data_IF_397257092729
#
_entry.id   IF_397257092729
#
_cell.length_a   1.000
_cell.length_b   1.000
_cell.length_c   1.000
_cell.angle_alpha   90.00
_cell.angle_beta   90.00
_cell.angle_gamma   90.00
#
_symmetry.space_group_name_H-M   'P 1'
#
loop_
_entity.id
_entity.type
_entity.pdbx_description
1 polymer ?
#
# COMPACT_ATOMS: atom_id res chain seq x y z
N UNK A 1 29.34 -31.13 49.52
CA UNK A 1 29.60 -30.18 48.04
C UNK A 1 28.92 -28.79 47.99
N UNK A 2 29.61 -27.97 47.90
CA UNK A 2 29.73 -26.41 47.57
C UNK A 2 29.35 -25.69 46.20
N UNK A 3 28.25 -25.45 45.94
CA UNK A 3 28.28 -25.48 44.26
C UNK A 3 28.48 -23.99 44.34
N UNK A 4 29.68 -23.66 43.83
CA UNK A 4 30.00 -22.24 43.70
C UNK A 4 29.05 -21.86 41.87
N UNK A 5 28.26 -21.00 41.98
CA UNK A 5 27.47 -19.78 40.90
C UNK A 5 28.11 -19.53 40.29
N UNK A 6 28.40 -19.57 39.04
CA UNK A 6 29.16 -18.26 38.06
C UNK A 6 28.20 -17.79 37.86
N UNK A 7 27.71 -16.41 37.94
CA UNK A 7 27.13 -14.94 37.41
C UNK A 7 27.91 -14.91 36.31
N UNK A 8 27.27 -15.39 35.20
CA UNK A 8 27.57 -14.48 33.26
C UNK A 8 27.11 -13.35 33.29
N UNK A 9 27.51 -12.04 33.43
CA UNK A 9 26.99 -11.12 32.70
C UNK A 9 27.11 -11.22 31.46
N UNK A 10 25.99 -10.49 30.91
CA UNK A 10 25.96 -9.93 29.38
C UNK A 10 25.90 -8.48 29.24
N UNK A 11 27.37 -8.00 28.86
CA UNK A 11 28.14 -7.04 28.20
C UNK A 11 29.24 -7.22 27.72
N UNK A 12 29.23 -6.52 26.54
CA UNK A 12 30.47 -5.99 25.36
C UNK A 12 31.25 -5.74 25.96
N UNK A 13 32.27 -6.56 26.81
CA UNK A 13 33.95 -6.12 27.54
C UNK A 13 34.75 -6.01 26.42
N UNK A 14 34.82 -4.71 25.32
CA UNK A 14 35.93 -4.88 24.50
C UNK A 14 37.13 -3.81 25.47
N UNK A 15 38.09 -4.25 25.11
CA UNK A 15 39.74 -4.24 26.31
C UNK A 15 39.70 -2.84 25.46
N UNK A 16 39.83 -1.77 25.77
CA UNK A 16 40.37 -0.46 25.77
C UNK A 16 42.14 0.30 25.11
N UNK A 17 42.72 -1.51 24.42
CA UNK A 17 43.52 -1.29 23.97
C UNK A 17 43.31 -1.41 22.68
N UNK A 18 42.65 -1.62 21.76
CA UNK A 18 41.98 -1.58 20.38
C UNK A 18 41.34 -0.46 19.56
N UNK A 19 41.24 0.40 20.43
CA UNK A 19 41.55 2.01 20.44
C UNK A 19 42.62 2.79 19.31
N UNK A 20 43.90 2.73 19.92
CA UNK A 20 45.15 2.87 19.18
C UNK A 20 45.32 4.32 20.13
N UNK A 21 44.77 4.87 21.05
CA UNK A 21 45.01 6.33 21.87
C UNK A 21 46.35 6.39 22.64
N UNK A 22 47.47 6.23 21.77
CA UNK A 22 48.55 6.18 22.12
C UNK A 22 48.92 7.96 22.79
N UNK A 23 48.75 7.70 24.12
CA UNK A 23 49.18 9.38 24.98
C UNK A 23 50.93 10.00 24.72
N UNK A 24 50.74 10.70 24.34
CA UNK A 24 52.29 11.19 23.93
C UNK A 24 51.94 12.53 22.48
N UNK A 25 51.24 13.54 22.92
CA UNK A 25 51.83 14.63 22.80
C UNK A 25 51.97 16.22 22.77
N UNK A 26 52.51 17.13 23.50
CA UNK A 26 53.22 18.18 24.01
C UNK A 26 52.14 19.42 23.37
N UNK A 27 52.09 19.88 24.41
CA UNK A 27 50.97 21.02 23.73
C UNK A 27 51.08 21.41 22.79
N UNK A 28 50.17 21.75 21.34
CA UNK A 28 50.13 22.64 20.30
C UNK A 28 48.97 23.62 20.59
N UNK A 29 49.66 24.30 20.38
CA UNK A 29 48.85 26.10 20.31
C UNK A 29 47.96 25.50 20.37
N UNK A 30 46.77 26.34 20.50
CA UNK A 30 45.60 25.97 19.61
C UNK A 30 45.11 26.39 18.39
N UNK A 31 44.86 25.50 17.42
CA UNK A 31 44.60 26.21 16.31
C UNK A 31 43.29 27.25 16.22
N UNK A 32 43.41 28.36 15.84
CA UNK A 32 41.81 29.23 16.46
C UNK A 32 40.82 28.99 15.12
N UNK A 33 39.79 28.42 15.06
CA UNK A 33 38.70 27.96 14.26
C UNK A 33 38.25 29.29 14.01
N UNK A 34 37.25 28.88 12.73
CA UNK A 34 36.76 29.65 12.09
C UNK A 34 35.84 31.04 12.54
N UNK A 35 35.31 30.65 13.54
CA UNK A 35 34.47 31.37 14.52
C UNK A 35 35.31 31.70 15.49
N UNK A 36 36.22 31.84 15.42
CA UNK A 36 37.70 32.47 16.71
C UNK A 36 37.86 34.25 15.87
N UNK A 37 37.09 34.68 15.85
CA UNK A 37 37.28 36.48 15.74
C UNK A 37 36.97 36.94 17.12
N UNK A 38 38.27 36.47 17.97
CA UNK A 38 38.42 37.55 18.83
C UNK A 38 37.62 38.53 19.36
N UNK A 39 36.83 37.86 20.27
CA UNK A 39 36.06 39.19 21.13
C UNK A 39 36.26 38.08 22.51
N UNK A 40 37.60 38.14 23.16
CA UNK A 40 37.94 37.99 24.25
C UNK A 40 38.28 39.09 25.15
N UNK A 41 36.93 39.60 25.44
CA UNK A 41 37.00 40.55 26.20
C UNK A 41 37.30 39.97 27.47
N UNK A 42 38.86 40.12 27.53
CA UNK A 42 39.70 39.71 28.81
C UNK A 42 39.98 41.02 29.19
N UNK A 43 39.00 41.58 29.94
CA UNK A 43 39.44 42.65 31.00
C UNK A 43 41.09 42.16 31.72
N UNK A 44 41.79 42.75 31.35
CA UNK A 44 43.00 42.33 32.21
C UNK A 44 43.06 43.41 32.97
N UNK A 45 42.82 43.22 34.46
CA UNK A 45 42.84 45.04 34.86
C UNK A 45 44.37 45.21 35.33
N UNK A 46 44.03 46.35 34.81
CA UNK A 46 45.54 47.31 35.12
C UNK A 46 45.13 48.83 34.94
N UNK A 47 45.31 49.15 36.04
CA UNK A 47 45.07 50.93 36.11
C UNK A 47 46.37 51.71 35.22
N UNK A 48 45.96 52.14 33.99
CA UNK A 48 47.19 52.52 33.08
C UNK A 48 46.08 53.42 32.20
N UNK A 49 45.77 54.99 32.92
CA UNK A 49 45.16 55.47 32.73
C UNK A 49 44.28 55.93 31.38
N UNK A 50 43.06 56.24 31.85
CA UNK A 50 41.67 56.41 31.52
C UNK A 50 41.49 56.98 29.83
N UNK A 51 42.63 58.00 29.61
CA UNK A 51 42.61 58.51 28.27
C UNK A 51 42.65 57.08 26.96
N UNK A 52 43.46 56.29 27.37
CA UNK A 52 43.99 55.52 26.35
C UNK A 52 43.29 54.42 26.37
N UNK A 53 42.30 53.59 27.41
CA UNK A 53 41.25 53.17 27.25
C UNK A 53 39.80 53.20 26.35
N UNK A 54 39.37 54.54 26.57
CA UNK A 54 38.75 55.48 26.07
C UNK A 54 38.88 55.63 24.11
N UNK A 55 40.19 55.87 24.16
CA UNK A 55 41.06 55.99 22.78
C UNK A 55 40.86 54.31 21.99
N UNK A 56 40.90 53.26 22.70
CA UNK A 56 41.03 51.88 22.61
C UNK A 56 39.45 51.57 21.81
N UNK A 57 38.74 51.67 23.07
CA UNK A 57 37.25 51.32 22.84
C UNK A 57 36.97 52.71 21.69
N UNK A 58 36.91 53.64 21.29
CA UNK A 58 36.76 54.26 20.01
C UNK A 58 37.10 53.99 19.00
N UNK A 59 38.33 53.50 18.77
CA UNK A 59 39.10 52.39 17.87
C UNK A 59 38.08 51.11 17.81
N UNK A 60 37.68 50.50 18.89
CA UNK A 60 37.15 49.24 18.54
C UNK A 60 35.94 49.56 17.83
N UNK A 61 34.75 50.55 18.20
CA UNK A 61 33.96 51.23 17.72
C UNK A 61 34.08 51.78 16.08
N UNK A 62 34.95 51.93 15.97
CA UNK A 62 35.00 53.10 14.07
C UNK A 62 35.69 51.16 13.80
N UNK A 63 36.59 50.02 14.37
CA UNK A 63 36.50 48.73 13.31
C UNK A 63 35.35 48.32 13.50
N UNK A 64 34.25 48.02 14.06
CA UNK A 64 32.87 47.25 14.42
C UNK A 64 31.84 47.97 13.55
N UNK A 65 32.10 49.74 13.38
CA UNK A 65 31.27 50.39 12.33
C UNK A 65 31.87 49.56 11.02
N UNK A 66 33.15 50.16 11.19
CA UNK A 66 33.81 49.53 9.42
C UNK A 66 33.32 48.23 8.84
N UNK A 67 33.10 47.05 9.85
CA UNK A 67 32.93 46.16 9.70
C UNK A 67 31.26 45.73 9.69
N UNK A 68 30.51 46.56 9.70
CA UNK A 68 29.43 46.14 9.20
C UNK A 68 28.70 47.04 7.99
N UNK A 69 29.62 48.36 8.06
CA UNK A 69 29.66 49.11 6.64
C UNK A 69 29.83 48.30 5.28
N UNK A 70 30.99 47.07 5.55
CA UNK A 70 31.60 46.49 4.58
C UNK A 70 30.80 45.10 4.11
N UNK A 71 30.20 44.40 5.61
CA UNK A 71 29.05 43.45 5.44
C UNK A 71 27.58 43.77 4.48
N UNK A 72 27.34 45.26 4.76
CA UNK A 72 26.07 46.07 4.04
C UNK A 72 26.59 45.92 2.31
N UNK A 73 27.93 46.10 2.20
CA UNK A 73 28.22 46.50 0.95
C UNK A 73 28.02 45.22 -0.04
N UNK A 74 28.46 44.05 0.93
CA UNK A 74 28.80 42.66 -0.06
C UNK A 74 26.77 41.96 0.28
N UNK A 75 26.38 42.06 1.39
CA UNK A 75 25.01 41.82 1.30
C UNK A 75 24.06 42.84 -0.25
N UNK A 76 24.18 44.09 -0.45
CA UNK A 76 23.86 44.73 -1.59
C UNK A 76 24.54 44.03 -2.73
N UNK A 77 26.02 43.89 -2.74
CA UNK A 77 26.65 43.41 -3.66
C UNK A 77 25.88 41.80 -4.01
N UNK A 78 25.32 41.50 -3.07
CA UNK A 78 24.87 39.84 -3.45
C UNK A 78 23.39 39.64 -3.72
N UNK A 79 22.21 40.83 -3.32
CA UNK A 79 21.24 41.28 -3.78
C UNK A 79 21.25 41.35 -5.18
N UNK A 80 22.08 42.68 -5.70
CA UNK A 80 22.03 42.74 -7.16
C UNK A 80 22.44 42.00 -7.83
N UNK A 81 23.47 40.29 -7.63
CA UNK A 81 23.61 39.54 -8.57
C UNK A 81 22.21 38.58 -8.79
N UNK A 82 21.42 38.18 -7.42
CA UNK A 82 20.47 37.46 -7.55
C UNK A 82 19.66 38.14 -6.18
N UNK A 83 18.43 38.45 -6.14
CA UNK A 83 17.72 38.72 -5.15
C UNK A 83 17.11 37.35 -4.19
N UNK A 84 17.05 36.10 -5.34
CA UNK A 84 17.11 34.96 -4.48
C UNK A 84 18.40 34.22 -3.61
N UNK A 85 19.05 35.05 -3.72
CA UNK A 85 20.32 34.43 -2.84
C UNK A 85 20.39 33.85 -1.13
N UNK A 86 19.36 34.84 -0.48
CA UNK A 86 19.27 34.55 0.81
C UNK A 86 17.79 33.60 0.81
N UNK A 87 17.13 33.26 -0.47
CA UNK A 87 15.91 32.04 -0.57
C UNK A 87 16.40 30.84 0.27
N UNK A 88 16.49 30.70 1.50
CA UNK A 88 17.24 28.83 1.64
C UNK A 88 15.99 28.14 2.00
N UNK A 89 15.09 28.54 2.16
CA UNK A 89 13.42 27.82 2.13
C UNK A 89 13.38 27.35 1.48
N UNK A 90 13.17 27.88 -0.17
CA UNK A 90 12.47 27.71 -1.82
C UNK A 90 13.31 26.47 -2.37
N UNK A 91 14.44 27.01 -2.09
CA UNK A 91 15.63 26.04 -2.75
C UNK A 91 15.86 24.53 -2.10
N UNK A 92 15.58 24.33 -0.80
CA UNK A 92 15.74 23.07 -0.01
C UNK A 92 14.07 22.47 -0.38
N UNK A 93 12.80 23.21 -0.19
CA UNK A 93 11.87 22.68 -0.75
C UNK A 93 11.78 22.29 -1.87
N UNK A 94 12.38 22.85 -3.01
CA UNK A 94 12.34 22.21 -4.49
C UNK A 94 13.59 20.92 -4.31
N UNK A 95 14.20 20.76 -3.69
CA UNK A 95 15.24 19.90 -3.24
C UNK A 95 14.29 18.75 -2.77
N UNK A 96 13.20 19.03 -2.02
CA UNK A 96 12.46 18.22 -0.96
C UNK A 96 11.18 17.66 -1.61
N UNK A 97 11.20 18.39 -2.40
CA UNK A 97 9.15 18.52 -3.01
C UNK A 97 9.33 17.11 -3.78
N UNK A 98 10.47 16.65 -4.90
CA UNK A 98 10.43 15.08 -5.40
C UNK A 98 9.97 14.30 -4.06
N UNK A 99 10.78 14.19 -3.00
CA UNK A 99 10.51 13.07 -2.21
C UNK A 99 9.80 12.96 -1.57
N UNK A 100 9.02 14.58 -1.18
CA UNK A 100 7.47 14.17 -0.44
C UNK A 100 6.53 13.87 -1.42
N UNK A 101 6.63 13.80 -2.53
CA UNK A 101 5.38 13.68 -3.56
C UNK A 101 5.68 12.30 -4.23
N UNK A 102 6.81 11.70 -3.92
CA UNK A 102 7.08 10.11 -3.75
C UNK A 102 6.70 9.22 -2.76
N UNK A 103 6.60 10.01 -1.76
CA UNK A 103 6.65 9.24 -0.25
C UNK A 103 5.03 9.75 -0.47
N UNK A 104 4.34 10.78 -0.62
CA UNK A 104 2.80 10.82 -0.49
C UNK A 104 2.48 9.47 -1.05
N UNK A 105 2.59 9.56 -2.94
CA UNK A 105 2.53 8.25 -3.67
C UNK A 105 2.42 7.23 -3.09
N UNK A 106 3.86 6.43 -2.63
CA UNK A 106 4.00 5.67 -2.05
C UNK A 106 3.00 5.01 -0.88
N UNK A 107 2.57 6.05 0.22
CA UNK A 107 1.46 5.91 1.41
C UNK A 107 0.38 5.81 0.56
N UNK A 108 -0.44 6.20 -0.81
CA UNK A 108 -1.23 5.76 -1.92
C UNK A 108 -1.31 4.47 -2.00
N UNK A 109 0.10 4.42 -2.80
CA UNK A 109 0.11 2.62 -3.33
C UNK A 109 0.33 1.50 -2.64
N UNK A 110 1.03 2.15 -0.87
CA UNK A 110 0.31 0.88 -0.81
C UNK A 110 -0.22 0.38 0.49
N UNK A 111 -1.08 -0.19 -0.50
CA UNK A 111 -2.52 -0.80 -0.18
C UNK A 111 -1.85 -1.53 1.89
N UNK A 112 -2.60 -1.63 3.13
CA UNK A 112 -2.90 -1.72 3.89
C UNK A 112 -2.96 -3.72 3.80
N UNK A 113 -1.52 -4.22 4.36
CA UNK A 113 -2.19 -5.71 4.69
C UNK A 113 -2.86 -6.71 4.63
N UNK A 114 -3.81 -6.33 5.44
CA UNK A 114 -5.16 -7.40 5.96
C UNK A 114 -6.14 -6.66 5.55
N UNK A 115 -6.03 -5.10 5.85
CA UNK A 115 -7.87 -4.50 5.44
C UNK A 115 -8.70 -5.61 3.89
N UNK A 116 -7.95 -5.67 3.57
CA UNK A 116 -9.00 -6.35 2.00
C UNK A 116 -9.41 -7.59 2.61
N UNK A 117 -8.46 -8.54 3.04
CA UNK A 117 -9.10 -9.47 3.71
C UNK A 117 -10.09 -9.71 4.85
N UNK A 118 -10.22 -8.22 6.11
CA UNK A 118 -11.00 -8.22 6.73
C UNK A 118 -12.17 -8.18 6.18
N UNK A 119 -12.05 -6.84 5.16
CA UNK A 119 -13.68 -6.82 4.47
C UNK A 119 -14.04 -7.84 3.86
N UNK A 120 -12.93 -9.01 3.12
CA UNK A 120 -13.57 -10.20 2.28
C UNK A 120 -14.70 -10.78 3.29
N UNK A 121 -13.68 -11.10 4.41
CA UNK A 121 -14.18 -12.13 5.44
C UNK A 121 -15.34 -11.83 6.10
N UNK A 122 -15.92 -10.19 6.17
CA UNK A 122 -17.17 -9.84 6.63
C UNK A 122 -17.97 -9.49 5.64
N UNK A 123 -18.04 -9.74 4.51
CA UNK A 123 -18.89 -10.18 3.26
C UNK A 123 -19.47 -11.70 3.50
N UNK A 124 -18.30 -12.59 3.96
CA UNK A 124 -18.82 -13.99 3.42
C UNK A 124 -19.65 -14.07 5.29
N UNK A 125 -18.97 -13.57 6.55
CA UNK A 125 -19.80 -13.58 7.22
C UNK A 125 -21.25 -13.15 6.96
N UNK A 126 -21.15 -12.06 6.50
CA UNK A 126 -23.04 -10.97 6.18
C UNK A 126 -23.69 -12.55 5.17
N UNK A 127 -23.13 -13.34 4.52
CA UNK A 127 -23.76 -14.21 3.24
C UNK A 127 -23.96 -15.38 3.92
N UNK A 128 -23.22 -16.02 4.95
CA UNK A 128 -23.33 -17.10 5.98
C UNK A 128 -24.83 -16.99 7.03
N UNK A 129 -24.78 -15.44 7.84
CA UNK A 129 -25.87 -15.18 8.03
C UNK A 129 -27.01 -14.88 7.37
N UNK A 130 -27.16 -14.20 6.34
CA UNK A 130 -28.07 -14.47 5.51
C UNK A 130 -29.00 -16.20 5.13
N UNK A 131 -27.86 -16.87 4.87
CA UNK A 131 -27.95 -18.67 4.50
C UNK A 131 -28.37 -19.29 5.46
N UNK A 132 -28.25 -18.76 6.81
CA UNK A 132 -28.83 -19.36 8.20
C UNK A 132 -30.48 -18.75 8.18
N UNK A 133 -30.44 -17.65 8.01
CA UNK A 133 -31.69 -16.65 8.47
C UNK A 133 -32.73 -17.46 6.87
N UNK A 134 -32.33 -17.94 5.92
CA UNK A 134 -33.39 -17.87 4.46
C UNK A 134 -33.45 -19.47 4.83
N UNK A 135 -32.46 -20.32 5.87
CA UNK A 135 -32.73 -22.15 5.85
C UNK A 135 -33.67 -21.62 7.25
N UNK A 136 -33.83 -21.05 8.19
CA UNK A 136 -34.50 -20.72 9.49
C UNK A 136 -36.08 -20.16 8.78
N UNK A 137 -36.23 -19.74 7.38
CA UNK A 137 -37.76 -19.29 7.14
C UNK A 137 -38.00 -20.37 6.65
N UNK A 138 -37.32 -21.06 5.58
CA UNK A 138 -37.97 -21.83 5.13
C UNK A 138 -38.50 -23.31 5.98
N UNK A 139 -37.66 -23.26 7.10
CA UNK A 139 -38.05 -24.11 8.13
C UNK A 139 -39.74 -24.22 8.63
N UNK A 140 -39.57 -22.67 9.14
CA UNK A 140 -40.84 -22.00 9.68
C UNK A 140 -41.75 -22.29 8.29
N UNK A 141 -42.08 -22.22 7.14
CA UNK A 141 -43.03 -22.63 6.54
C UNK A 141 -43.20 -24.12 5.95
N UNK A 142 -41.93 -25.02 6.47
CA UNK A 142 -42.42 -26.05 6.35
C UNK A 142 -43.19 -26.52 7.33
N UNK A 143 -43.18 -25.53 8.67
CA UNK A 143 -43.97 -26.03 9.32
C UNK A 143 -45.12 -26.04 9.45
N UNK A 144 -45.64 -24.85 9.06
CA UNK A 144 -46.96 -24.31 8.61
C UNK A 144 -47.35 -24.68 7.32
N UNK A 145 -46.76 -25.32 6.51
CA UNK A 145 -47.60 -26.11 5.40
C UNK A 145 -48.56 -27.42 5.51
N UNK A 146 -48.38 -27.32 7.21
CA UNK A 146 -49.33 -28.58 7.23
C UNK A 146 -50.78 -28.19 7.56
N UNK A 147 -50.73 -26.47 7.95
CA UNK A 147 -51.81 -25.99 8.30
C UNK A 147 -52.49 -25.26 6.73
N UNK A 148 -51.80 -25.04 5.68
CA UNK A 148 -52.14 -24.00 4.99
C UNK A 148 -51.61 -24.18 2.99
N UNK A 149 -51.14 -25.81 3.41
CA UNK A 149 -50.69 -26.28 1.70
C UNK A 149 -51.59 -26.33 0.47
N UNK A 150 -52.79 -26.18 1.17
CA UNK A 150 -54.14 -26.39 0.60
C UNK A 150 -54.05 -24.67 -0.26
N UNK A 151 -53.48 -23.59 0.26
CA UNK A 151 -53.75 -22.22 -0.55
C UNK A 151 -52.41 -22.35 -1.77
N UNK A 152 -53.01 -21.00 -2.52
CA UNK A 152 -51.76 -21.35 -3.71
C UNK A 152 -50.29 -20.65 -3.57
N UNK A 153 -49.60 -20.53 -3.42
CA UNK A 153 -48.29 -19.89 -3.73
C UNK A 153 -47.87 -19.00 -4.25
N UNK A 154 -47.93 -17.92 -4.35
CA UNK A 154 -47.45 -16.78 -5.39
C UNK A 154 -46.02 -16.25 -4.68
N UNK A 155 -44.94 -16.62 -5.91
CA UNK A 155 -43.71 -16.11 -5.89
C UNK A 155 -43.60 -14.83 -7.00
N UNK A 156 -43.12 -13.89 -6.30
CA UNK A 156 -42.94 -12.34 -6.66
C UNK A 156 -41.51 -12.54 -8.08
N UNK A 157 -41.73 -11.68 -8.77
CA UNK A 157 -40.61 -11.69 -9.90
C UNK A 157 -38.55 -11.51 -9.13
N UNK A 158 -38.92 -10.87 -7.96
CA UNK A 158 -37.55 -10.41 -7.21
C UNK A 158 -37.52 -11.48 -6.63
N UNK A 159 -38.29 -12.24 -5.89
CA UNK A 159 -37.89 -13.64 -5.38
C UNK A 159 -37.50 -14.58 -6.06
N UNK A 160 -37.77 -14.53 -7.33
CA UNK A 160 -37.26 -16.00 -8.53
C UNK A 160 -36.05 -15.32 -8.26
N UNK A 161 -35.29 -13.95 -9.20
CA UNK A 161 -34.01 -13.36 -9.44
C UNK A 161 -33.58 -14.16 -8.07
N UNK A 162 -33.78 -14.07 -6.84
CA UNK A 162 -32.84 -14.03 -5.57
C UNK A 162 -32.49 -16.03 -5.89
N UNK A 163 -33.56 -16.41 -6.20
CA UNK A 163 -33.29 -18.15 -5.92
C UNK A 163 -32.41 -18.35 -7.22
N UNK A 164 -32.06 -17.82 -8.08
CA UNK A 164 -31.15 -17.76 -9.87
C UNK A 164 -30.20 -17.25 -8.87
N UNK A 165 -30.21 -16.31 -7.96
CA UNK A 165 -28.93 -15.63 -7.36
C UNK A 165 -27.64 -16.64 -6.61
N UNK A 166 -28.66 -17.11 -5.71
CA UNK A 166 -28.47 -18.41 -4.63
C UNK A 166 -27.92 -19.29 -5.15
N UNK A 167 -28.83 -19.91 -6.68
CA UNK A 167 -28.15 -21.18 -7.11
C UNK A 167 -27.20 -21.34 -8.11
N UNK A 168 -26.41 -20.24 -8.51
CA UNK A 168 -25.50 -19.54 -9.34
C UNK A 168 -24.36 -19.35 -8.21
N UNK A 169 -24.64 -18.78 -7.32
CA UNK A 169 -23.73 -18.67 -5.89
C UNK A 169 -23.21 -20.16 -5.69
N UNK A 170 -24.79 -21.41 -5.08
CA UNK A 170 -24.50 -22.14 -4.59
C UNK A 170 -23.18 -23.21 -5.34
N UNK A 171 -23.62 -23.34 -6.81
CA UNK A 171 -22.77 -23.84 -7.81
C UNK A 171 -21.42 -23.69 -8.04
N UNK A 172 -20.90 -22.06 -7.58
CA UNK A 172 -19.78 -21.81 -7.96
C UNK A 172 -18.69 -22.22 -6.62
N UNK A 173 -19.49 -22.47 -5.43
CA UNK A 173 -19.10 -22.60 -3.90
C UNK A 173 -18.54 -23.81 -4.23
N UNK A 174 -19.74 -24.96 -4.96
CA UNK A 174 -20.09 -26.55 -4.86
C UNK A 174 -18.80 -26.51 -5.93
N UNK A 175 -18.42 -25.98 -7.12
CA UNK A 175 -17.25 -26.30 -7.69
C UNK A 175 -15.94 -25.74 -6.85
N UNK A 176 -16.05 -24.65 -6.61
CA UNK A 176 -14.65 -24.34 -5.44
C UNK A 176 -14.53 -25.48 -4.56
N UNK A 177 -15.58 -26.20 -4.09
CA UNK A 177 -14.96 -26.82 -3.34
C UNK A 177 -14.91 -28.40 -3.28
N UNK A 178 -15.24 -28.91 -4.79
CA UNK A 178 -14.69 -29.90 -5.69
C UNK A 178 -13.24 -29.62 -6.07
N UNK A 179 -12.90 -28.76 -6.13
CA UNK A 179 -11.45 -28.42 -6.85
C UNK A 179 -10.44 -28.50 -5.86
N UNK A 180 -10.68 -27.52 -4.39
CA UNK A 180 -10.25 -28.08 -3.30
C UNK A 180 -10.25 -29.43 -2.32
N UNK A 181 -11.54 -29.90 -2.90
CA UNK A 181 -11.57 -31.21 -2.10
C UNK A 181 -10.53 -32.45 -3.32
N UNK A 182 -10.50 -32.20 -4.29
CA UNK A 182 -9.53 -32.87 -5.71
C UNK A 182 -8.08 -32.71 -5.33
N UNK A 183 -7.88 -31.22 -4.93
CA UNK A 183 -6.04 -30.43 -4.52
C UNK A 183 -6.36 -31.23 -2.65
N UNK A 184 -6.96 -31.69 -2.16
CA UNK A 184 -6.66 -31.92 -1.07
C UNK A 184 -6.03 -33.42 -0.96
N UNK A 185 -4.66 -32.94 -0.05
CA UNK A 185 -3.07 -34.01 -0.04
C UNK A 185 -3.89 -34.83 0.86
N UNK A 186 -5.04 -34.86 1.84
CA UNK A 186 -5.08 -36.09 2.85
C UNK A 186 -5.56 -37.26 2.20
N UNK A 187 -6.18 -36.73 0.86
CA UNK A 187 -7.17 -38.08 0.33
C UNK A 187 -5.92 -38.54 -0.40
N UNK A 188 -4.67 -37.94 -1.19
CA UNK A 188 -4.25 -38.49 -2.14
C UNK A 188 -3.09 -39.61 -1.70
N UNK A 189 -2.41 -40.36 -2.12
CA UNK A 189 -1.91 -41.29 -2.04
C UNK A 189 -0.32 -40.50 -2.08
N UNK A 190 0.12 -39.82 -2.64
CA UNK A 190 1.19 -39.40 -3.40
C UNK A 190 0.82 -37.82 -3.62
N UNK A 191 2.48 -37.12 -3.05
CA UNK A 191 2.69 -35.92 -2.75
C UNK A 191 2.69 -34.98 -4.27
N UNK A 192 3.29 -35.77 -5.21
CA UNK A 192 3.56 -35.35 -6.56
C UNK A 192 2.75 -34.36 -6.82
N UNK A 193 1.29 -33.89 -6.79
CA UNK A 193 0.58 -33.34 -7.11
C UNK A 193 0.51 -31.91 -5.92
N UNK A 194 0.67 -32.12 -4.95
CA UNK A 194 1.32 -30.96 -4.00
C UNK A 194 2.51 -29.87 -4.31
N UNK A 195 3.20 -31.34 -4.35
CA UNK A 195 4.51 -30.49 -4.88
C UNK A 195 4.31 -29.54 -6.16
N UNK A 196 3.66 -29.76 -7.66
CA UNK A 196 3.34 -29.30 -8.75
C UNK A 196 2.48 -27.91 -8.39
N UNK A 197 1.50 -28.54 -7.97
CA UNK A 197 0.62 -27.13 -7.04
C UNK A 197 1.29 -25.96 -6.52
N UNK A 198 2.40 -26.25 -5.41
CA UNK A 198 3.25 -25.63 -4.72
C UNK A 198 4.04 -25.01 -5.90
N UNK A 199 4.81 -25.49 -7.16
CA UNK A 199 5.91 -25.06 -7.56
C UNK A 199 4.79 -24.36 -9.15
N UNK A 200 4.17 -24.33 -9.50
CA UNK A 200 2.93 -23.90 -10.32
C UNK A 200 1.76 -22.50 -9.61
N UNK A 201 1.17 -22.76 -9.07
CA UNK A 201 0.47 -21.82 -8.29
C UNK A 201 0.81 -20.96 -6.87
N UNK A 202 2.02 -21.33 -6.08
CA UNK A 202 2.17 -20.32 -5.30
C UNK A 202 3.60 -19.24 -5.88
N UNK A 203 2.80 -17.89 -4.52
CA UNK A 203 3.42 -16.35 -5.02
C UNK A 203 4.85 -16.45 -4.42
N UNK A 204 5.02 -17.44 -3.18
CA UNK A 204 6.27 -17.15 -3.01
C UNK A 204 7.64 -18.04 -3.96
N UNK A 205 7.32 -19.06 -4.30
CA UNK A 205 8.38 -19.44 -5.76
C UNK A 205 8.47 -18.00 -6.67
N UNK A 206 7.98 -17.21 -6.57
CA UNK A 206 8.29 -16.50 -8.05
C UNK A 206 6.87 -16.57 -8.99
N UNK A 207 6.08 -17.13 -8.65
CA UNK A 207 4.61 -17.03 -10.01
C UNK A 207 4.20 -16.49 -9.77
N UNK A 208 3.50 -16.00 -10.73
CA UNK A 208 2.45 -14.94 -10.69
C UNK A 208 1.49 -14.87 -10.04
N UNK A 209 0.80 -14.26 -9.36
CA UNK A 209 -0.16 -13.99 -8.49
C UNK A 209 -1.65 -14.89 -9.45
N UNK A 210 -2.21 -16.09 -8.51
CA UNK A 210 -2.88 -16.58 -9.55
C UNK A 210 -4.46 -15.52 -9.93
N UNK A 211 -5.05 -15.68 -11.17
CA UNK A 211 -6.07 -14.18 -11.19
C UNK A 211 -7.30 -14.38 -10.19
N UNK A 212 -7.27 -13.32 -9.51
CA UNK A 212 -8.58 -13.32 -8.43
C UNK A 212 -9.19 -12.85 -9.64
N UNK A 213 -10.53 -14.04 -10.06
CA UNK A 213 -12.12 -13.54 -10.66
C UNK A 213 -12.46 -12.60 -9.77
N UNK A 214 -12.27 -11.49 -10.60
CA UNK A 214 -13.17 -10.34 -9.78
C UNK A 214 -14.40 -10.80 -10.34
N UNK A 215 -15.90 -10.68 -9.26
CA UNK A 215 -17.05 -11.41 -9.60
C UNK A 215 -17.49 -10.82 -10.63
N UNK A 216 -18.25 -11.34 -11.16
CA UNK A 216 -18.81 -11.64 -12.82
C UNK A 216 -19.89 -10.12 -12.27
N UNK A 217 -19.27 -9.09 -12.81
CA UNK A 217 -20.40 -7.61 -12.75
C UNK A 217 -21.17 -7.90 -13.47
N UNK A 218 -22.43 -8.39 -13.62
CA UNK A 218 -23.61 -8.38 -14.05
C UNK A 218 -23.57 -6.97 -14.38
N UNK A 219 -23.50 -6.48 -15.92
CA UNK A 219 -23.56 -5.48 -16.55
C UNK A 219 -25.29 -5.35 -16.90
N UNK A 220 -26.29 -4.54 -15.99
CA UNK A 220 -27.28 -4.12 -15.69
C UNK A 220 -27.00 -3.56 -17.07
N UNK A 221 -27.62 -3.82 -18.16
CA UNK A 221 -27.62 -2.78 -19.18
C UNK A 221 -28.98 -1.66 -18.81
N UNK A 222 -29.31 -0.48 -18.99
CA UNK A 222 -30.29 0.49 -18.75
C UNK A 222 -31.10 0.15 -19.92
N UNK A 223 -32.59 -0.80 -19.86
CA UNK A 223 -33.47 -0.76 -20.64
C UNK A 223 -33.91 0.39 -20.52
N UNK A 224 -33.53 1.07 -21.90
CA UNK A 224 -33.50 2.26 -22.60
C UNK A 224 -35.34 1.73 -23.28
N UNK A 225 -36.41 2.51 -22.99
CA UNK A 225 -37.66 2.21 -23.79
C UNK A 225 -37.54 3.29 -24.72
N UNK A 226 -37.28 3.08 -26.31
CA UNK A 226 -36.82 3.53 -26.95
C UNK A 226 -38.60 3.49 -28.16
N UNK A 227 -39.63 4.30 -27.43
CA UNK A 227 -40.66 4.55 -28.13
C UNK A 227 -40.69 4.64 -30.11
N UNK A 228 -41.59 4.07 -30.54
CA UNK A 228 -41.75 4.44 -32.49
C UNK A 228 -40.68 3.98 -33.28
N UNK A 229 -41.05 2.56 -34.10
CA UNK A 229 -41.16 2.50 -35.09
C UNK A 229 -41.71 1.57 -35.97
N UNK A 230 -42.91 1.25 -36.89
CA UNK A 230 -43.33 0.55 -37.23
C UNK A 230 -42.76 0.29 -38.55
N UNK A 231 -42.43 -1.15 -38.89
CA UNK A 231 -42.22 -1.35 -40.30
C UNK A 231 -42.24 -3.21 -40.79
N UNK A 232 -43.22 -3.41 -41.46
CA UNK A 232 -43.63 -4.47 -42.41
C UNK A 232 -43.13 -5.60 -42.39
N UNK A 233 -44.10 -5.97 -42.54
CA UNK A 233 -44.17 -7.69 -43.25
C UNK A 233 -43.91 -7.24 -44.27
N UNK A 234 -43.19 -8.44 -45.07
CA UNK A 234 -43.40 -9.09 -46.40
C UNK A 234 -41.92 -10.35 -46.64
N UNK A 235 -43.04 -11.56 -46.76
CA UNK A 235 -42.35 -13.00 -47.27
C UNK A 235 -41.36 -12.34 -48.62
N UNK A 236 -40.81 -13.62 -48.63
CA UNK A 236 -40.75 -13.98 -49.41
C UNK A 236 -38.90 -15.92 -49.35
N UNK A 237 -39.10 -16.60 -50.44
CA UNK A 237 -38.53 -17.69 -50.82
C UNK A 237 -37.50 -17.12 -51.75
N UNK A 238 -36.66 -17.67 -51.55
CA UNK A 238 -35.62 -18.08 -52.76
C UNK A 238 -34.78 -19.23 -52.52
N UNK A 239 -34.92 -20.61 -53.10
CA UNK A 239 -34.65 -22.14 -53.44
C UNK A 239 -33.07 -21.67 -54.16
N UNK A 240 -32.41 -22.40 -53.32
CA UNK A 240 -31.00 -23.06 -54.39
C UNK A 240 -30.76 -24.37 -53.93
N UNK A 241 -30.34 -25.46 -55.19
CA UNK A 241 -30.34 -26.94 -55.38
C UNK A 241 -29.24 -26.60 -55.71
N UNK A 242 -28.47 -27.74 -54.84
CA UNK A 242 -27.37 -28.40 -55.83
C UNK A 242 -27.51 -30.37 -55.17
N UNK A 243 -27.68 -31.02 -56.06
CA UNK A 243 -27.51 -31.87 -56.16
C UNK A 243 -26.52 -32.76 -55.94
N UNK A 244 -26.45 -33.68 -54.86
CA UNK A 244 -25.40 -35.12 -55.32
C UNK A 244 -26.20 -36.30 -54.94
N UNK A 245 -26.47 -37.27 -56.23
CA UNK A 245 -27.22 -38.46 -56.18
C UNK A 245 -26.07 -39.80 -55.87
N UNK A 246 -26.02 -40.62 -55.96
CA UNK A 246 -25.49 -41.83 -56.61
C UNK A 246 -25.26 -42.74 -54.92
N UNK A 247 -25.44 -43.74 -54.37
CA UNK A 247 -25.97 -44.79 -54.45
C UNK A 247 -26.81 -45.68 -53.63
N UNK A 248 -27.86 -46.75 -54.16
CA UNK A 248 -28.09 -47.29 -53.14
C UNK A 248 -27.41 -48.89 -52.77
N UNK A 249 -27.76 -49.61 -52.28
CA UNK A 249 -27.90 -50.79 -51.80
C UNK A 249 -28.12 -51.47 -50.62
N UNK A 250 -29.28 -51.48 -50.32
CA UNK A 250 -30.15 -52.46 -49.53
C UNK A 250 -30.14 -53.94 -49.74
N UNK A 251 -29.33 -54.63 -48.95
CA UNK A 251 -29.73 -56.07 -48.95
C UNK A 251 -29.70 -56.64 -47.35
N UNK A 252 -31.19 -56.74 -47.08
CA UNK A 252 -31.68 -57.75 -46.20
C UNK A 252 -31.03 -57.37 -44.52
#
# INVERSE_FOLDING_TARGET
MAGSGKKFGFGLSVPKARLGLKSGAGPLKPKLGIFGCDDDDDDVGGEAGGNRAVEAQIAAQQRHAHSLAKNEDVYKEALAQDPTVFDYDEVYDNFHAGKSEQRRQDKLSRQSKYIAELKTKAAEREREQEMVHERKMVREVEKEEHLYGNKEKFITSAYRKKLEEDRVWQEQEDRREEEERRNDVTKRSNLGAFYSNLLTNNVAFGNPEPKKVCGFKVRLSPVFHSDKAVFSLLSSTTKAKTSHAAQERDVR
#
